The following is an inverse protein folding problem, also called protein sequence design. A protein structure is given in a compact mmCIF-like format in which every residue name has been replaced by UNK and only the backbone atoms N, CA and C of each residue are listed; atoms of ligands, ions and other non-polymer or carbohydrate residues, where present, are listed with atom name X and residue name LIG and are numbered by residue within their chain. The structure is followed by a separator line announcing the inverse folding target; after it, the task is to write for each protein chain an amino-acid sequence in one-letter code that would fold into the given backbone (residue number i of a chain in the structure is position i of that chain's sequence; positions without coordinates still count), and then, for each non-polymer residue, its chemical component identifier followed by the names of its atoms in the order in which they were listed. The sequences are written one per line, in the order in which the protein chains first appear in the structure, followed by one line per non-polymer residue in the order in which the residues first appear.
data_IF_342955521343
#
_entry.id   IF_342955521343
#
_cell.length_a   1.000
_cell.length_b   1.000
_cell.length_c   1.000
_cell.angle_alpha   90.00
_cell.angle_beta   90.00
_cell.angle_gamma   90.00
#
_symmetry.space_group_name_H-M   'P 1'
#
loop_
_entity.id
_entity.type
_entity.pdbx_description
1 polymer ?
#
# COMPACT_ATOMS: atom_id res chain seq x y z
N UNK A 1 10.29 -21.66 -15.62
CA UNK A 1 10.29 -20.22 -16.05
C UNK A 1 8.81 -19.87 -16.12
N UNK A 2 8.38 -18.75 -15.27
CA UNK A 2 6.48 -18.46 -15.58
C UNK A 2 6.64 -18.17 -17.22
N UNK A 3 5.57 -18.39 -17.67
CA UNK A 3 5.44 -18.01 -19.00
C UNK A 3 4.64 -16.69 -18.70
N UNK A 4 5.30 -15.89 -19.33
CA UNK A 4 4.87 -14.10 -19.52
C UNK A 4 3.88 -13.75 -20.75
N UNK A 5 4.21 -14.49 -21.50
CA UNK A 5 3.77 -14.10 -23.40
C UNK A 5 2.08 -13.70 -22.93
N UNK A 6 1.18 -14.02 -21.83
CA UNK A 6 -0.03 -13.62 -22.02
C UNK A 6 -0.17 -12.54 -21.52
N UNK A 7 1.26 -11.60 -20.82
CA UNK A 7 1.23 -10.09 -20.66
C UNK A 7 1.58 -9.35 -21.81
N UNK A 8 2.37 -9.96 -22.73
CA UNK A 8 2.85 -9.18 -23.96
C UNK A 8 1.66 -7.94 -24.55
N UNK A 9 0.39 -8.03 -24.02
CA UNK A 9 -0.88 -7.46 -24.99
C UNK A 9 -0.68 -6.06 -24.03
N UNK A 10 -0.32 -5.73 -23.01
CA UNK A 10 -0.46 -5.24 -21.74
C UNK A 10 0.40 -3.74 -21.62
N UNK A 11 -0.33 -2.78 -22.42
CA UNK A 11 0.74 -1.26 -22.33
C UNK A 11 1.19 -1.04 -21.23
N UNK A 12 2.42 -0.68 -21.43
CA UNK A 12 3.06 0.10 -19.91
C UNK A 12 2.02 0.99 -19.58
N UNK A 13 1.07 1.69 -20.01
CA UNK A 13 -0.25 2.53 -19.41
C UNK A 13 -0.64 1.89 -18.50
N UNK A 14 -1.39 0.42 -19.28
CA UNK A 14 -2.08 -0.31 -18.51
C UNK A 14 -1.55 -0.88 -17.03
N UNK A 15 -0.49 -1.05 -17.04
CA UNK A 15 0.68 -1.97 -16.31
C UNK A 15 -0.26 -0.97 -15.02
N UNK A 16 0.81 0.10 -15.44
CA UNK A 16 0.66 1.66 -14.59
C UNK A 16 -0.73 1.25 -13.56
N UNK A 17 -1.73 1.67 -14.42
CA UNK A 17 -2.72 1.69 -14.02
C UNK A 17 -3.23 0.77 -12.71
N UNK A 18 -2.62 -0.37 -13.25
CA UNK A 18 -3.17 -2.04 -12.40
C UNK A 18 -2.25 -1.28 -11.10
N UNK A 19 -0.92 -1.46 -11.19
CA UNK A 19 -0.32 -1.01 -9.65
C UNK A 19 -1.02 0.39 -8.99
N UNK A 20 -1.51 1.53 -9.79
CA UNK A 20 -2.11 2.59 -9.10
C UNK A 20 -3.44 1.90 -8.42
N UNK A 21 -4.27 1.29 -8.58
CA UNK A 21 -5.46 0.68 -8.21
C UNK A 21 -4.91 -0.70 -7.11
N UNK A 22 -3.97 -1.21 -7.24
CA UNK A 22 -3.37 -1.86 -6.03
C UNK A 22 -3.18 -1.00 -5.00
N UNK A 23 -1.95 -0.08 -5.26
CA UNK A 23 -1.82 0.40 -3.83
C UNK A 23 -2.90 1.35 -2.89
N UNK A 24 -4.03 1.40 -4.12
CA UNK A 24 -5.55 2.21 -3.46
C UNK A 24 -6.29 0.67 -2.75
N UNK A 25 -6.16 0.01 -3.26
CA UNK A 25 -6.92 -1.67 -2.70
C UNK A 25 -6.38 -1.85 -1.41
N UNK A 26 -4.81 -2.01 -1.42
CA UNK A 26 -3.83 -1.95 -0.28
C UNK A 26 -4.05 -1.22 1.32
N UNK A 27 -4.41 0.35 0.45
CA UNK A 27 -4.86 1.25 1.81
C UNK A 27 -5.97 0.80 2.20
N UNK A 28 -7.28 0.42 1.30
CA UNK A 28 -8.55 0.09 1.85
C UNK A 28 -8.18 -0.94 2.80
N UNK A 29 -7.62 -2.21 2.71
CA UNK A 29 -7.59 -3.11 3.23
C UNK A 29 -6.70 -2.81 4.65
N UNK A 30 -5.74 -1.84 4.77
CA UNK A 30 -5.22 -1.06 5.76
C UNK A 30 -5.70 -0.90 6.32
N UNK A 31 -6.59 0.56 5.93
CA UNK A 31 -8.03 0.97 6.51
C UNK A 31 -9.17 -0.32 7.13
N UNK A 32 -8.92 -1.30 7.28
CA UNK A 32 -10.06 -2.50 7.57
C UNK A 32 -9.38 -2.95 8.54
N UNK A 33 -7.91 -3.25 8.56
CA UNK A 33 -7.52 -3.98 10.00
C UNK A 33 -8.16 -3.34 11.42
N UNK A 34 -8.48 -4.28 12.18
CA UNK A 34 -8.67 -3.36 13.36
C UNK A 34 -7.55 -2.65 14.12
N UNK A 35 -8.01 -1.78 15.00
CA UNK A 35 -7.47 -0.73 15.44
C UNK A 35 -6.11 -0.76 16.65
N UNK A 36 -6.81 -2.10 17.33
CA UNK A 36 -5.47 -2.99 18.27
C UNK A 36 -4.62 -3.38 17.62
N UNK A 37 -4.55 -3.75 16.64
CA UNK A 37 -2.98 -4.38 15.63
C UNK A 37 -2.38 -2.66 15.27
N UNK A 38 -2.61 -1.55 15.36
CA UNK A 38 -2.48 -0.42 15.16
C UNK A 38 -0.82 -0.20 15.36
N UNK A 39 -1.07 -0.66 16.69
CA UNK A 39 0.26 -0.33 18.16
C UNK A 39 0.63 -1.92 18.34
N UNK A 40 0.88 -2.72 17.87
CA UNK A 40 1.14 -4.01 17.54
C UNK A 40 2.76 -4.08 18.23
N UNK A 41 3.15 -4.46 19.44
CA UNK A 41 4.58 -4.27 20.03
C UNK A 41 5.15 -3.41 20.91
N UNK A 42 3.92 -2.35 21.31
CA UNK A 42 3.57 -1.22 21.94
C UNK A 42 2.93 -0.95 23.20
N UNK A 43 3.97 -0.91 24.43
CA UNK A 43 2.66 -0.79 25.10
C UNK A 43 1.84 0.23 25.56
N UNK A 44 0.40 0.24 26.27
CA UNK A 44 -0.53 1.04 25.95
C UNK A 44 -0.60 2.57 26.28
N UNK A 45 0.26 2.41 27.96
CA UNK A 45 1.27 4.02 28.17
C UNK A 45 2.45 4.41 26.87
N UNK A 46 3.02 4.20 26.12
CA UNK A 46 3.51 4.08 25.44
C UNK A 46 3.14 4.98 23.87
N UNK A 47 1.88 4.35 23.80
CA UNK A 47 1.10 4.75 22.71
C UNK A 47 1.44 6.08 22.02
N UNK A 48 1.89 6.56 21.32
CA UNK A 48 2.20 7.99 20.25
C UNK A 48 1.83 7.47 18.94
N UNK A 49 1.14 8.27 18.44
CA UNK A 49 0.60 8.68 17.17
C UNK A 49 1.89 8.36 15.78
N UNK A 50 3.21 8.44 15.86
CA UNK A 50 4.35 7.91 15.43
C UNK A 50 4.49 6.10 15.12
N UNK A 51 3.60 6.02 16.00
CA UNK A 51 3.58 4.26 16.82
C UNK A 51 2.46 3.55 16.03
N UNK A 52 1.66 4.23 15.05
CA UNK A 52 0.80 3.99 14.22
C UNK A 52 1.24 3.62 13.32
N UNK A 53 1.08 2.05 12.90
CA UNK A 53 1.46 1.27 12.01
C UNK A 53 0.38 1.45 10.99
N UNK A 54 -0.92 1.63 11.06
CA UNK A 54 -1.78 1.95 9.53
C UNK A 54 -1.38 3.33 8.72
N UNK A 55 -1.25 4.46 9.63
CA UNK A 55 -0.25 5.96 9.40
C UNK A 55 0.87 5.51 8.77
N UNK A 56 1.52 5.10 9.21
CA UNK A 56 3.03 4.53 8.33
C UNK A 56 2.76 4.05 7.38
N UNK A 57 1.85 2.91 6.94
CA UNK A 57 1.58 2.32 5.84
C UNK A 57 0.45 3.05 4.99
N UNK A 58 0.12 3.64 5.48
CA UNK A 58 -1.40 4.82 4.17
C UNK A 58 0.17 6.01 3.56
N UNK A 59 0.88 6.42 4.43
CA UNK A 59 2.05 7.37 4.03
C UNK A 59 3.02 6.83 3.13
N UNK A 60 3.27 5.39 3.29
CA UNK A 60 4.24 4.72 2.24
C UNK A 60 3.67 4.45 1.31
N UNK A 61 2.75 4.04 1.04
CA UNK A 61 1.60 3.88 -0.27
C UNK A 61 1.32 4.92 -0.93
N UNK A 62 1.29 5.97 -0.16
CA UNK A 62 0.75 7.56 -0.90
C UNK A 62 2.00 8.16 -1.64
N UNK A 63 3.38 7.89 -0.99
CA UNK A 63 4.51 8.04 -1.75
C UNK A 63 4.48 7.37 -2.49
N UNK A 64 4.23 5.74 -2.94
CA UNK A 64 4.73 5.10 -3.57
C UNK A 64 3.81 5.29 -5.14
N UNK A 65 2.13 5.45 -4.71
CA UNK A 65 1.12 5.86 -5.69
C UNK A 65 1.82 7.20 -6.52
N UNK A 66 2.10 8.67 -5.67
CA UNK A 66 3.02 9.49 -6.35
C UNK A 66 4.09 9.69 -7.11
N UNK A 67 4.91 8.39 -7.06
CA UNK A 67 6.07 8.07 -7.83
C UNK A 67 5.31 7.40 -9.04
N UNK A 68 5.03 6.48 -8.90
CA UNK A 68 4.26 5.60 -9.55
C UNK A 68 3.18 6.71 -10.70
N UNK A 69 2.32 7.51 -10.27
CA UNK A 69 1.43 8.64 -10.72
C UNK A 69 2.27 9.26 -11.97
N UNK A 70 3.42 9.91 -11.53
CA UNK A 70 4.38 11.01 -11.92
C UNK A 70 5.43 10.41 -13.54
N UNK A 71 6.05 9.10 -12.38
CA UNK A 71 6.94 8.56 -13.74
C UNK A 71 6.36 7.26 -14.40
#
# INVERSE_FOLDING_TARGET
MLNFDWLSGISQEMAKNIFLALFVLIAVLVLMIPNEYAYEGVEKEDRHWWNNLKIWSIFVLSILFFIYYIF
#
